data_IF_474411918288
#
_entry.id   IF_474411918288
#
_cell.length_a   1.000
_cell.length_b   1.000
_cell.length_c   1.000
_cell.angle_alpha   90.00
_cell.angle_beta   90.00
_cell.angle_gamma   90.00
#
_symmetry.space_group_name_H-M   'P 1'
#
loop_
_entity.id
_entity.type
_entity.pdbx_description
1 polymer ?
#
# COMPACT_ATOMS: atom_id res chain seq x y z
N UNK A 1 23.08 18.28 -1.55
CA UNK A 1 21.71 18.23 -1.96
C UNK A 1 21.00 18.43 -0.92
N UNK A 2 20.34 19.85 -1.33
CA UNK A 2 18.96 20.50 -0.38
C UNK A 2 18.23 19.53 0.15
N UNK A 3 17.94 18.81 1.45
CA UNK A 3 17.11 17.94 1.83
C UNK A 3 15.86 18.64 1.64
N UNK A 4 14.46 18.33 0.31
CA UNK A 4 13.46 18.49 0.36
C UNK A 4 12.88 18.82 1.54
N UNK A 5 12.09 19.94 1.08
CA UNK A 5 10.99 19.81 2.88
C UNK A 5 9.88 18.80 2.45
N UNK A 6 9.75 17.59 2.97
CA UNK A 6 8.88 16.45 2.39
C UNK A 6 7.80 17.05 3.87
N UNK A 7 6.67 16.28 3.28
CA UNK A 7 5.24 15.97 3.71
C UNK A 7 5.22 14.54 3.75
N UNK A 8 4.68 13.73 4.73
CA UNK A 8 3.92 12.59 4.41
C UNK A 8 2.88 12.40 4.74
N UNK A 9 1.81 12.36 4.35
CA UNK A 9 0.44 11.66 4.51
C UNK A 9 0.27 10.61 4.81
N UNK A 10 -0.84 10.10 6.03
CA UNK A 10 -0.94 9.06 6.12
C UNK A 10 -0.03 8.08 6.98
N UNK A 11 1.13 9.41 8.00
CA UNK A 11 2.41 9.34 8.64
C UNK A 11 2.02 8.02 9.50
N UNK A 12 0.86 7.93 10.71
CA UNK A 12 0.38 7.01 11.79
C UNK A 12 0.14 5.24 10.92
N UNK A 13 -0.17 5.62 9.39
CA UNK A 13 0.05 4.38 9.20
C UNK A 13 0.77 2.99 8.90
N UNK A 14 0.65 1.86 8.64
CA UNK A 14 1.81 0.84 8.72
C UNK A 14 2.89 1.60 7.77
N UNK A 15 2.75 1.78 6.74
CA UNK A 15 3.97 2.37 6.01
C UNK A 15 4.14 3.80 6.02
N UNK A 16 3.52 3.97 6.36
CA UNK A 16 3.58 5.64 6.93
C UNK A 16 4.41 6.23 8.21
N UNK A 17 4.63 4.75 9.13
CA UNK A 17 5.31 5.00 10.16
C UNK A 17 6.80 4.61 10.12
N UNK A 18 6.92 3.60 9.47
CA UNK A 18 8.35 3.09 8.57
C UNK A 18 9.25 4.07 8.12
N UNK A 19 8.20 4.79 7.05
CA UNK A 19 9.15 5.94 6.52
C UNK A 19 9.31 6.99 6.88
N UNK A 20 8.40 7.16 8.16
CA UNK A 20 8.44 8.73 9.08
C UNK A 20 10.12 8.25 9.42
N UNK A 21 10.41 7.33 10.18
CA UNK A 21 11.20 7.02 10.96
C UNK A 21 13.00 7.11 10.19
N UNK A 22 12.96 6.58 8.59
CA UNK A 22 13.43 7.20 7.68
C UNK A 22 13.91 8.52 7.46
N UNK A 23 12.73 9.26 7.34
CA UNK A 23 12.16 10.75 6.93
C UNK A 23 12.63 11.37 7.97
N UNK A 24 12.90 11.75 9.33
CA UNK A 24 12.76 12.20 10.63
C UNK A 24 11.90 13.81 10.21
N UNK A 25 12.53 14.62 9.33
CA UNK A 25 12.69 15.84 8.84
C UNK A 25 11.30 16.09 8.39
N UNK A 26 10.52 15.20 7.66
CA UNK A 26 9.20 15.17 7.13
C UNK A 26 8.32 16.11 7.87
N UNK A 27 7.61 16.15 7.09
CA UNK A 27 5.86 17.10 8.37
C UNK A 27 5.14 15.70 8.16
N UNK A 28 4.80 15.45 9.51
CA UNK A 28 3.97 14.13 9.25
C UNK A 28 2.75 14.65 9.57
N UNK A 29 1.30 14.20 8.11
CA UNK A 29 0.00 14.15 8.54
C UNK A 29 -0.85 13.06 8.75
N UNK A 30 -2.02 13.40 8.88
CA UNK A 30 -2.73 12.34 9.93
C UNK A 30 -3.88 12.60 9.89
N UNK A 31 -4.87 11.46 9.83
CA UNK A 31 -6.83 11.90 10.50
C UNK A 31 -6.33 12.63 11.81
N UNK A 32 -5.60 12.87 12.70
CA UNK A 32 -5.48 13.22 13.97
C UNK A 32 -5.17 14.42 13.98
N UNK A 33 -4.40 15.01 12.96
CA UNK A 33 -4.01 16.77 12.54
C UNK A 33 -4.65 16.92 11.35
N UNK A 34 -4.81 16.48 9.95
CA UNK A 34 -5.39 16.81 9.16
C UNK A 34 -6.25 15.14 8.27
N UNK A 35 -7.41 15.62 8.33
CA UNK A 35 -8.42 14.72 7.60
C UNK A 35 -8.36 15.35 6.42
N UNK A 36 -7.85 14.50 5.64
CA UNK A 36 -7.84 14.88 3.78
C UNK A 36 -9.00 15.38 3.44
N UNK A 37 -10.04 14.44 4.11
CA UNK A 37 -11.47 15.12 3.03
C UNK A 37 -11.57 16.36 3.42
N UNK A 38 -11.09 17.38 4.42
CA UNK A 38 -11.58 18.07 4.84
C UNK A 38 -10.28 19.25 4.13
N UNK A 39 -11.32 20.30 3.09
CA UNK A 39 -9.92 21.25 2.49
C UNK A 39 -9.10 22.11 3.65
N UNK A 40 -7.75 21.88 3.75
CA UNK A 40 -6.77 22.51 4.40
C UNK A 40 -6.96 24.26 3.53
N UNK A 41 -7.36 25.15 4.39
CA UNK A 41 -6.94 26.63 4.25
C UNK A 41 -5.79 27.58 3.91
N UNK A 42 -4.93 26.35 4.05
CA UNK A 42 -3.42 27.21 4.42
C UNK A 42 -2.99 25.76 3.02
N UNK A 43 -2.17 26.81 2.21
CA UNK A 43 -1.42 26.65 1.26
C UNK A 43 0.19 27.03 1.75
N UNK A 44 1.01 25.92 1.47
CA UNK A 44 2.68 25.82 1.98
C UNK A 44 3.23 25.47 0.67
N UNK A 45 3.57 26.90 0.34
CA UNK A 45 3.90 26.80 -1.42
C UNK A 45 5.41 26.36 -1.38
N UNK A 46 6.03 26.04 0.49
CA UNK A 46 7.77 26.03 0.58
C UNK A 46 7.99 24.29 0.61
N UNK A 47 6.74 23.24 0.75
CA UNK A 47 6.67 21.78 0.53
C UNK A 47 7.50 21.28 -0.86
N UNK A 48 7.97 20.90 -0.87
CA UNK A 48 8.87 20.99 -2.64
C UNK A 48 8.68 18.93 -2.59
N UNK A 49 8.16 18.27 -1.76
CA UNK A 49 7.86 17.07 -1.98
C UNK A 49 7.14 16.27 -1.22
N UNK A 50 5.73 15.90 -1.85
CA UNK A 50 4.94 15.03 -0.86
C UNK A 50 4.92 13.33 -0.97
N UNK A 51 4.83 12.57 -0.25
CA UNK A 51 4.71 11.11 -0.24
C UNK A 51 3.04 10.78 0.60
N UNK A 52 2.05 10.59 -0.29
CA UNK A 52 0.79 10.60 -0.54
C UNK A 52 0.42 9.10 0.62
N UNK A 53 0.51 8.81 1.44
CA UNK A 53 -0.17 7.43 1.89
C UNK A 53 -1.53 7.54 2.56
N UNK A 54 -1.93 8.26 2.88
CA UNK A 54 -3.36 8.51 3.09
C UNK A 54 -4.41 8.48 2.36
N UNK A 55 -4.90 7.20 2.63
CA UNK A 55 -5.97 6.40 2.22
C UNK A 55 -7.10 5.28 3.19
N UNK A 56 -8.34 5.40 2.46
CA UNK A 56 -8.93 3.92 2.84
C UNK A 56 -8.71 2.31 1.79
N UNK A 57 -7.95 1.11 2.12
CA UNK A 57 -6.88 0.91 1.40
C UNK A 57 -8.40 -0.51 1.21
N UNK A 58 -9.42 -0.97 2.43
CA UNK A 58 -9.71 -2.02 2.06
C UNK A 58 -10.80 -2.55 0.91
N UNK A 59 -10.34 -3.55 -0.04
CA UNK A 59 -11.15 -3.90 -0.73
C UNK A 59 -12.91 -3.90 -0.28
N UNK A 60 -13.16 -4.88 0.85
CA UNK A 60 -14.74 -5.38 1.07
C UNK A 60 -15.55 -4.40 1.60
N UNK A 61 -14.35 -3.59 2.26
CA UNK A 61 -15.81 -2.47 3.14
C UNK A 61 -15.85 -1.26 1.82
N UNK A 62 -14.94 -1.28 0.64
CA UNK A 62 -15.68 -0.26 -0.10
C UNK A 62 -16.56 -0.66 -1.27
N UNK A 63 -17.01 -2.28 -1.16
CA UNK A 63 -17.88 -2.93 -1.89
C UNK A 63 -19.40 -2.00 -1.28
N UNK A 64 -19.49 -2.00 0.09
CA UNK A 64 -20.13 -2.05 1.27
C UNK A 64 -20.65 -0.31 1.18
N UNK A 65 -19.43 0.42 1.18
CA UNK A 65 -19.53 1.98 0.99
C UNK A 65 -18.54 2.80 -0.15
N UNK A 66 -18.55 2.64 -1.27
CA UNK A 66 -18.45 3.18 -2.11
C UNK A 66 -18.09 4.61 -2.16
N UNK A 67 -18.91 5.65 -1.83
CA UNK A 67 -19.07 6.76 -1.59
C UNK A 67 -17.73 7.00 -0.90
N UNK A 68 -17.92 6.79 0.60
CA UNK A 68 -16.55 6.56 1.58
C UNK A 68 -15.50 6.68 0.61
N UNK A 69 -15.13 5.94 -0.29
CA UNK A 69 -14.14 5.38 -0.57
C UNK A 69 -13.54 6.71 -1.54
N UNK A 70 -14.67 7.34 -2.94
CA UNK A 70 -14.15 8.15 -3.73
C UNK A 70 -13.96 9.52 -2.75
N UNK A 71 -14.94 9.72 -2.06
CA UNK A 71 -14.62 11.16 -1.27
C UNK A 71 -13.53 11.06 -0.11
N UNK A 72 -13.07 10.13 0.61
CA UNK A 72 -11.73 10.33 0.92
C UNK A 72 -10.61 10.03 -0.07
N UNK A 73 -10.39 8.87 -1.01
CA UNK A 73 -9.52 8.63 -1.71
C UNK A 73 -9.09 9.93 -2.74
N UNK A 74 -10.23 9.96 -3.51
CA UNK A 74 -10.14 11.33 -4.56
C UNK A 74 -10.19 12.54 -4.22
N UNK A 75 -11.29 13.20 -3.44
CA UNK A 75 -11.26 13.97 -3.04
C UNK A 75 -10.31 14.64 -1.98
N UNK A 76 -9.64 13.74 -0.79
CA UNK A 76 -8.59 13.88 -0.40
C UNK A 76 -7.57 14.01 -1.10
N UNK A 77 -7.07 13.16 -1.82
CA UNK A 77 -5.55 13.38 -3.19
C UNK A 77 -6.30 14.77 -3.54
N UNK A 78 -7.47 15.31 -3.92
CA UNK A 78 -7.41 17.07 -4.64
C UNK A 78 -7.04 17.72 -3.44
N UNK A 79 -7.72 17.51 -2.41
CA UNK A 79 -7.26 18.42 -1.14
C UNK A 79 -5.93 18.54 -0.98
N UNK A 80 -5.49 17.50 -1.01
CA UNK A 80 -3.81 17.24 -0.77
C UNK A 80 -2.82 18.24 -1.69
N UNK A 81 -3.56 17.75 -2.98
CA UNK A 81 -2.81 18.66 -4.52
C UNK A 81 -3.08 20.58 -3.89
N UNK A 82 -4.08 21.10 -3.88
CA UNK A 82 -4.47 22.21 -3.35
C UNK A 82 -3.83 22.54 -2.13
N UNK A 83 -3.45 21.81 -1.41
CA UNK A 83 -2.76 22.10 -0.20
C UNK A 83 -1.07 22.49 -0.93
N UNK A 84 -0.25 21.72 -1.41
CA UNK A 84 0.58 21.59 -1.75
C UNK A 84 1.21 21.54 -3.47
N UNK A 85 0.39 22.71 -4.14
CA UNK A 85 0.26 22.70 -5.26
C UNK A 85 1.64 22.55 -6.65
N UNK A 86 2.68 23.11 -5.77
CA UNK A 86 4.10 23.06 -6.53
C UNK A 86 4.98 21.65 -6.06
N UNK A 87 5.02 20.86 -4.87
CA UNK A 87 5.22 19.76 -4.44
C UNK A 87 5.46 18.47 -5.73
N UNK A 88 6.23 18.06 -5.83
CA UNK A 88 6.63 16.60 -6.34
C UNK A 88 5.95 15.36 -5.69
N UNK A 89 4.95 14.65 -6.40
CA UNK A 89 3.84 14.04 -5.67
C UNK A 89 4.31 12.44 -6.08
N UNK A 90 4.89 11.56 -4.46
CA UNK A 90 5.23 10.35 -4.21
C UNK A 90 3.92 9.75 -3.73
N UNK A 91 2.89 9.30 -4.85
CA UNK A 91 1.80 8.46 -4.47
C UNK A 91 1.94 7.25 -4.31
N UNK A 92 1.25 6.54 -3.21
CA UNK A 92 0.24 5.47 -3.24
C UNK A 92 -0.49 4.91 -3.79
N UNK A 93 -0.36 4.28 -5.04
CA UNK A 93 -1.28 3.39 -5.31
C UNK A 93 -1.38 2.40 -5.36
N UNK A 94 -2.19 1.12 -6.01
CA UNK A 94 -2.08 -0.28 -5.45
C UNK A 94 -1.95 -1.72 -6.81
N UNK A 95 -1.88 -2.76 -7.00
CA UNK A 95 -1.64 -3.52 -7.91
C UNK A 95 -3.18 -4.10 -8.22
N UNK A 96 -4.24 -3.37 -7.38
CA UNK A 96 -5.39 -3.61 -8.07
C UNK A 96 -5.90 -2.45 -8.58
N UNK A 97 -5.14 -1.33 -9.20
CA UNK A 97 -5.46 -0.63 -10.37
C UNK A 97 -4.93 -1.38 -11.44
N UNK A 98 -4.61 -2.39 -11.66
CA UNK A 98 -4.55 -3.10 -13.08
C UNK A 98 -5.83 -3.35 -13.43
N UNK A 99 -6.51 -4.27 -12.75
CA UNK A 99 -7.89 -4.72 -12.94
C UNK A 99 -8.67 -3.79 -11.87
N UNK A 100 -9.26 -2.78 -12.06
CA UNK A 100 -10.14 -2.80 -10.98
C UNK A 100 -11.07 -2.58 -10.90
N UNK A 101 -11.76 -3.89 -10.22
CA UNK A 101 -12.92 -4.43 -10.18
C UNK A 101 -13.64 -4.27 -8.84
N UNK A 102 -13.11 -2.76 -8.18
CA UNK A 102 -13.73 -2.38 -6.74
C UNK A 102 -13.78 -1.00 -6.75
N UNK A 103 -14.61 -0.36 -5.68
CA UNK A 103 -14.50 0.93 -5.75
C UNK A 103 -13.03 1.56 -4.90
N UNK A 104 -12.33 0.64 -4.30
CA UNK A 104 -10.84 1.29 -3.87
C UNK A 104 -10.26 0.85 -5.41
N UNK A 105 -10.69 -0.08 -5.69
CA UNK A 105 -9.57 0.13 -7.23
C UNK A 105 -9.55 1.08 -8.37
N UNK A 106 -10.81 1.63 -8.60
CA UNK A 106 -11.60 2.50 -8.96
C UNK A 106 -11.20 3.77 -8.70
N UNK A 107 -10.99 4.42 -7.20
CA UNK A 107 -10.58 4.98 -6.57
C UNK A 107 -9.17 5.70 -6.73
N UNK A 108 -8.17 4.81 -6.87
CA UNK A 108 -7.12 4.73 -7.11
C UNK A 108 -6.44 5.19 -8.06
N UNK A 109 -7.32 4.40 -9.56
CA UNK A 109 -6.94 4.64 -10.76
C UNK A 109 -7.61 6.27 -11.30
N UNK A 110 -8.44 6.73 -10.25
CA UNK A 110 -8.77 8.20 -10.21
C UNK A 110 -7.61 9.18 -10.07
N UNK A 111 -7.20 8.45 -9.18
CA UNK A 111 -6.00 9.76 -8.33
C UNK A 111 -4.99 9.51 -9.03
N UNK A 112 -4.62 8.25 -9.77
CA UNK A 112 -3.14 8.30 -10.76
C UNK A 112 -3.50 9.05 -11.78
N UNK A 113 -4.94 9.22 -12.61
CA UNK A 113 -5.30 10.10 -13.53
C UNK A 113 -5.38 12.04 -13.39
N UNK A 114 -5.60 12.52 -12.21
CA UNK A 114 -5.82 13.32 -11.50
C UNK A 114 -4.55 13.78 -11.76
N UNK A 115 -3.80 12.95 -10.94
CA UNK A 115 -2.29 13.72 -10.50
C UNK A 115 -1.45 13.68 -11.97
N UNK A 116 -1.42 12.71 -12.98
CA UNK A 116 -0.64 12.65 -14.38
C UNK A 116 -1.84 14.20 -14.91
N UNK A 117 -2.65 14.32 -15.25
CA UNK A 117 -3.35 15.49 -15.69
C UNK A 117 -2.84 17.16 -14.72
N UNK A 118 -2.06 17.24 -13.56
CA UNK A 118 -2.50 18.22 -12.67
C UNK A 118 -1.08 18.06 -12.18
N UNK A 119 0.15 17.53 -12.11
CA UNK A 119 1.23 17.76 -11.26
C UNK A 119 2.27 17.93 -12.40
N UNK A 120 3.51 18.65 -11.75
CA UNK A 120 4.40 18.62 -12.87
C UNK A 120 5.51 17.65 -12.82
N UNK A 121 5.48 17.08 -11.49
CA UNK A 121 6.20 16.43 -11.18
C UNK A 121 5.44 15.01 -10.12
N UNK A 122 5.86 13.53 -10.64
CA UNK A 122 5.25 12.95 -10.02
C UNK A 122 5.65 11.47 -10.07
N UNK A 123 6.07 10.50 -9.00
CA UNK A 123 6.02 9.15 -9.35
C UNK A 123 4.76 8.89 -8.39
N UNK A 124 4.50 7.32 -9.29
CA UNK A 124 2.75 6.35 -9.06
C UNK A 124 3.82 5.03 -8.74
N UNK A 125 3.48 4.61 -7.36
CA UNK A 125 3.58 3.51 -6.95
C UNK A 125 2.59 2.50 -6.63
N UNK A 126 2.44 1.30 -7.73
CA UNK A 126 1.45 0.47 -7.48
C UNK A 126 1.92 -0.45 -6.35
N UNK A 127 1.57 -0.57 -5.18
CA UNK A 127 2.04 -1.58 -3.87
C UNK A 127 1.60 -2.67 -4.34
N UNK A 128 1.88 -3.78 -3.86
CA UNK A 128 1.20 -5.51 -4.12
C UNK A 128 1.71 -5.62 -2.36
N UNK A 129 1.54 -6.65 -2.05
CA UNK A 129 1.18 -7.40 -0.71
C UNK A 129 2.35 -7.26 0.11
N UNK A 130 1.83 -6.08 1.08
CA UNK A 130 3.07 -5.58 1.93
C UNK A 130 2.88 -6.30 3.26
N UNK A 131 3.92 -7.05 3.53
CA UNK A 131 4.11 -7.40 5.18
C UNK A 131 5.70 -7.05 5.69
N UNK A 132 6.03 -7.84 6.95
CA UNK A 132 7.08 -7.52 7.60
C UNK A 132 6.87 -6.33 8.58
N UNK A 133 7.76 -6.28 9.62
CA UNK A 133 8.09 -5.50 10.60
C UNK A 133 7.27 -5.69 12.08
N UNK A 134 7.15 -4.68 12.55
CA UNK A 134 6.06 -4.68 13.66
C UNK A 134 4.70 -3.77 13.69
N UNK A 135 3.59 -3.72 12.73
CA UNK A 135 2.92 -3.04 12.39
C UNK A 135 1.78 -2.49 13.57
N UNK A 136 1.24 -1.43 14.05
CA UNK A 136 0.65 -0.87 14.80
C UNK A 136 -0.72 -1.03 14.58
N UNK A 137 -0.84 -0.97 12.92
CA UNK A 137 -2.24 -1.06 12.18
C UNK A 137 -1.95 -1.87 10.87
N UNK A 138 -2.11 -3.19 11.41
CA UNK A 138 -1.90 -4.38 9.93
C UNK A 138 -2.99 -4.15 9.03
N UNK A 139 -2.78 -4.37 8.14
CA UNK A 139 -3.48 -4.81 6.68
C UNK A 139 -3.67 -6.34 6.28
N UNK A 140 -4.08 -6.97 5.31
CA UNK A 140 -4.48 -7.57 4.78
C UNK A 140 -4.25 -9.50 5.55
N UNK A 141 -2.66 -9.98 5.57
CA UNK A 141 -2.37 -10.77 6.10
C UNK A 141 -1.56 -11.02 7.33
N UNK A 142 -1.32 -10.29 7.70
CA UNK A 142 -0.61 -9.41 8.73
C UNK A 142 -2.37 -9.62 9.92
N UNK A 143 -2.98 -8.53 9.49
CA UNK A 143 -3.97 -8.27 10.03
C UNK A 143 -4.87 -9.83 10.17
N UNK A 144 -5.11 -10.83 9.30
CA UNK A 144 -5.62 -12.00 9.32
C UNK A 144 -4.99 -12.68 10.44
N UNK A 145 -3.67 -12.84 10.84
CA UNK A 145 -2.67 -13.25 11.63
C UNK A 145 -3.23 -13.01 12.93
N UNK A 146 -3.09 -11.74 13.01
CA UNK A 146 -3.30 -11.31 14.59
C UNK A 146 -4.58 -11.39 14.83
N UNK A 147 -5.91 -11.24 14.06
CA UNK A 147 -7.68 -11.85 13.88
C UNK A 147 -7.43 -13.53 15.16
N UNK A 148 -6.49 -14.15 13.71
CA UNK A 148 -6.70 -15.89 14.15
C UNK A 148 -5.46 -16.07 15.49
N UNK A 149 -4.84 -15.15 15.63
CA UNK A 149 -4.03 -15.60 17.26
C UNK A 149 -5.29 -15.31 18.09
N UNK A 150 -6.28 -14.53 18.16
CA UNK A 150 -7.29 -14.65 19.03
C UNK A 150 -8.34 -15.43 19.03
N UNK A 151 -8.65 -15.72 17.88
CA UNK A 151 -9.99 -16.45 17.31
C UNK A 151 -9.54 -18.29 17.72
N UNK A 152 -7.97 -18.52 17.39
CA UNK A 152 -7.40 -19.80 17.06
C UNK A 152 -7.77 -20.30 15.57
N UNK A 153 -8.19 -19.67 14.68
CA UNK A 153 -8.41 -20.00 13.56
C UNK A 153 -8.16 -18.89 12.32
N UNK A 154 -7.26 -19.25 11.53
CA UNK A 154 -7.18 -18.29 10.19
C UNK A 154 -8.06 -19.18 8.91
N UNK A 155 -8.74 -18.51 8.08
CA UNK A 155 -9.55 -18.78 7.08
C UNK A 155 -8.83 -18.33 5.94
N UNK A 156 -8.81 -19.45 4.95
CA UNK A 156 -8.23 -19.31 3.44
C UNK A 156 -9.30 -18.92 3.30
N UNK A 157 -9.29 -18.30 1.97
CA UNK A 157 -11.22 -17.92 1.13
C UNK A 157 -10.23 -18.87 -0.35
N UNK A 158 -10.58 -20.16 -0.32
CA UNK A 158 -10.60 -20.79 -1.61
C UNK A 158 -9.47 -22.11 -1.28
N UNK A 159 -9.39 -22.62 -2.04
CA UNK A 159 -8.51 -24.18 -1.93
C UNK A 159 -8.48 -24.52 -3.44
N UNK A 160 -9.58 -24.17 -3.83
CA UNK A 160 -9.74 -24.75 -5.53
C UNK A 160 -9.48 -23.76 -6.75
N UNK A 161 -8.55 -22.62 -6.36
CA UNK A 161 -7.86 -21.97 -7.81
C UNK A 161 -6.87 -22.76 -8.44
N UNK A 162 -7.02 -22.21 -9.37
CA UNK A 162 -6.16 -23.13 -10.34
C UNK A 162 -4.18 -22.19 -10.52
N UNK A 163 -4.00 -22.93 -9.39
CA UNK A 163 -3.08 -22.40 -8.88
C UNK A 163 -1.98 -23.80 -8.02
N UNK A 164 -0.99 -23.90 -7.88
CA UNK A 164 0.05 -25.06 -7.15
C UNK A 164 -0.43 -25.67 -5.99
N UNK A 165 -1.48 -25.13 -5.25
CA UNK A 165 -2.06 -25.81 -3.83
C UNK A 165 -3.79 -25.02 -3.76
N UNK A 166 -4.40 -24.51 -4.94
CA UNK A 166 -5.27 -23.96 -4.28
C UNK A 166 -5.92 -22.95 -3.91
N UNK A 167 -4.44 -22.05 -3.57
CA UNK A 167 -5.11 -21.16 -3.00
C UNK A 167 -4.56 -20.01 -3.84
N UNK A 168 -4.98 -18.60 -3.49
CA UNK A 168 -4.33 -17.55 -4.13
C UNK A 168 -2.72 -17.51 -4.05
N UNK A 169 -1.99 -17.04 -4.96
CA UNK A 169 -0.87 -16.45 -5.48
C UNK A 169 -0.83 -15.17 -5.52
N UNK A 170 0.05 -14.61 -4.44
CA UNK A 170 0.33 -12.77 -4.19
C UNK A 170 2.35 -13.14 -4.16
N UNK A 171 2.53 -11.44 -4.94
CA UNK A 171 3.79 -10.75 -4.53
C UNK A 171 3.74 -10.35 -2.89
N UNK A 172 4.37 -10.91 -2.40
CA UNK A 172 4.87 -10.18 -0.58
C UNK A 172 5.81 -9.35 -0.99
N UNK A 173 5.77 -8.15 -0.34
CA UNK A 173 7.24 -7.50 -0.31
C UNK A 173 6.85 -6.79 1.30
N UNK A 174 8.82 -7.23 1.71
CA UNK A 174 8.56 -6.10 2.74
C UNK A 174 8.47 -4.79 3.21
N UNK A 175 8.02 -3.96 4.34
CA UNK A 175 7.71 -2.84 4.38
C UNK A 175 8.91 -1.70 4.00
N UNK A 176 10.21 -2.49 4.66
CA UNK A 176 11.39 -1.59 4.50
C UNK A 176 12.06 -1.72 2.93
N UNK A 177 11.54 -2.58 2.27
CA UNK A 177 11.86 -2.32 1.17
C UNK A 177 10.98 -1.22 0.14
N UNK A 178 9.82 -1.15 0.59
CA UNK A 178 8.95 -0.20 -0.32
C UNK A 178 9.20 1.18 0.40
N UNK A 179 9.51 1.17 1.61
CA UNK A 179 10.15 2.47 2.35
C UNK A 179 11.62 3.21 1.87
N UNK A 180 12.32 2.45 1.32
CA UNK A 180 13.73 2.43 0.79
C UNK A 180 13.18 3.06 -0.66
N UNK A 181 12.10 2.32 -1.24
CA UNK A 181 12.09 2.89 -2.75
C UNK A 181 11.18 4.20 -2.26
N UNK A 182 10.24 4.17 -1.56
CA UNK A 182 9.77 6.04 -1.18
C UNK A 182 11.16 6.83 -0.89
N UNK A 183 11.93 6.53 0.09
CA UNK A 183 13.04 7.40 0.29
C UNK A 183 13.93 7.70 -1.05
N UNK A 184 14.40 6.35 -1.98
CA UNK A 184 14.98 7.20 -2.89
C UNK A 184 14.23 8.06 -3.96
N UNK A 185 12.80 7.71 -4.09
CA UNK A 185 11.95 8.37 -5.23
C UNK A 185 11.50 9.44 -4.21
N UNK A 186 11.60 10.05 -2.91
CA UNK A 186 11.88 11.68 -2.60
C UNK A 186 13.08 12.94 -2.76
N UNK A 187 14.18 11.30 -3.07
CA UNK A 187 15.68 11.82 -3.18
C UNK A 187 16.09 12.47 -4.90
N UNK A 188 15.33 11.59 -5.27
CA UNK A 188 16.26 11.34 -6.88
C UNK A 188 14.73 11.92 -8.10
N UNK A 189 15.14 12.59 -9.35
CA UNK A 189 13.80 12.97 -9.74
C UNK A 189 12.81 12.28 -9.90
N UNK A 190 11.89 13.07 -10.46
CA UNK A 190 10.45 12.24 -10.41
C UNK A 190 10.61 11.29 -11.67
N UNK A 191 10.10 9.47 -11.64
CA UNK A 191 10.16 8.95 -12.37
C UNK A 191 9.38 9.42 -13.81
N UNK A 192 7.82 10.17 -13.76
CA UNK A 192 6.82 10.98 -14.55
C UNK A 192 6.78 9.35 -15.48
N UNK A 193 6.54 7.76 -15.01
CA UNK A 193 5.97 7.14 -16.11
C UNK A 193 4.43 6.76 -15.36
N UNK A 194 3.77 6.00 -16.22
CA UNK A 194 2.68 5.34 -15.84
C UNK A 194 2.22 4.79 -14.75
N UNK A 195 3.01 4.27 -13.70
CA UNK A 195 3.52 3.97 -12.48
C UNK A 195 4.78 2.63 -12.29
N UNK A 196 5.23 2.69 -11.22
CA UNK A 196 6.07 2.21 -10.98
C UNK A 196 5.93 0.79 -9.56
N UNK A 197 6.27 -0.42 -10.10
CA UNK A 197 4.95 -1.63 -9.58
C UNK A 197 6.32 -2.00 -8.08
N UNK A 198 5.27 -1.77 -7.35
CA UNK A 198 6.61 -2.11 -5.83
C UNK A 198 5.99 -3.72 -5.26
N UNK A 199 6.62 -4.36 -5.49
CA UNK A 199 6.48 -5.88 -5.73
C UNK A 199 8.02 -6.81 -5.54
N UNK A 200 8.08 -7.78 -5.20
CA UNK A 200 9.44 -8.74 -4.76
C UNK A 200 9.98 -9.09 -5.68
N UNK A 201 9.08 -9.47 -6.57
CA UNK A 201 9.38 -10.11 -7.92
C UNK A 201 9.29 -11.78 -7.41
N UNK A 202 8.82 -12.22 -6.67
CA UNK A 202 9.13 -13.39 -5.57
C UNK A 202 7.49 -13.79 -5.25
N UNK A 203 6.82 -14.33 -6.02
CA UNK A 203 5.16 -14.93 -5.93
C UNK A 203 5.21 -16.06 -4.78
N UNK A 204 4.48 -16.25 -3.74
CA UNK A 204 3.58 -16.99 -2.71
C UNK A 204 2.91 -17.11 -2.98
N UNK A 205 2.37 -18.75 -2.55
CA UNK A 205 0.70 -18.83 -2.52
C UNK A 205 0.61 -18.32 -1.26
N UNK A 206 -0.86 -17.97 -0.77
CA UNK A 206 -1.58 -17.90 0.77
C UNK A 206 -0.81 -19.01 2.16
N UNK A 207 -0.98 -20.13 1.12
CA UNK A 207 -0.82 -21.42 2.02
C UNK A 207 0.60 -21.45 2.28
N UNK A 208 1.34 -20.98 1.43
CA UNK A 208 3.02 -20.75 1.68
C UNK A 208 3.52 -19.53 2.87
N UNK A 209 2.83 -18.63 2.68
CA UNK A 209 2.50 -17.63 3.75
C UNK A 209 2.50 -18.03 5.07
N UNK A 210 1.42 -19.18 5.03
CA UNK A 210 0.65 -19.39 6.35
C UNK A 210 2.10 -20.18 7.00
N UNK A 211 2.47 -21.60 6.06
CA UNK A 211 3.31 -22.40 6.78
C UNK A 211 4.83 -21.85 6.96
N UNK A 212 5.37 -20.50 6.05
CA UNK A 212 6.72 -20.14 6.92
C UNK A 212 5.90 -19.45 7.76
N UNK A 213 5.15 -18.68 8.03
CA UNK A 213 4.97 -18.10 9.22
C UNK A 213 4.77 -19.02 10.26
N UNK A 214 3.91 -20.35 10.53
CA UNK A 214 3.97 -20.98 11.46
C UNK A 214 5.70 -21.93 11.81
N UNK A 215 5.79 -22.04 10.63
CA UNK A 215 7.18 -22.60 10.63
C UNK A 215 8.61 -21.46 11.47
N UNK A 216 8.23 -20.50 11.36
CA UNK A 216 9.31 -19.61 12.06
C UNK A 216 8.74 -19.11 13.64
N UNK A 217 7.17 -19.06 13.89
CA UNK A 217 6.90 -18.61 15.17
C UNK A 217 6.24 -19.91 15.79
N UNK A 218 5.79 -20.96 15.25
CA UNK A 218 4.92 -22.45 15.81
C UNK A 218 3.87 -22.04 15.96
N UNK A 219 3.19 -23.41 15.84
CA UNK A 219 1.45 -23.50 15.31
C UNK A 219 0.63 -22.46 16.33
N UNK A 220 0.19 -21.15 15.74
CA UNK A 220 -0.57 -20.32 16.98
C UNK A 220 -2.01 -20.40 16.71
N UNK A 221 -2.46 -21.26 15.10
CA UNK A 221 -3.98 -21.34 14.82
C UNK A 221 -4.17 -22.39 13.89
N UNK A 222 -5.38 -22.99 14.04
CA UNK A 222 -5.91 -23.65 12.96
C UNK A 222 -5.83 -22.72 11.23
N UNK A 223 -5.58 -23.58 10.44
CA UNK A 223 -5.87 -23.30 9.00
C UNK A 223 -7.24 -23.76 8.64
N UNK A 224 -8.10 -23.23 7.81
CA UNK A 224 -9.31 -23.72 7.69
C UNK A 224 -9.57 -22.69 6.41
N UNK A 225 -10.38 -23.62 5.49
CA UNK A 225 -10.48 -23.22 3.92
C UNK A 225 -12.23 -23.27 3.67
N UNK A 226 -12.40 -21.88 3.55
CA UNK A 226 -13.55 -21.06 3.10
C UNK A 226 -13.90 -20.99 1.66
N UNK A 227 -15.32 -20.55 1.08
CA UNK A 227 -15.24 -20.00 0.23
C UNK A 227 -14.61 -18.78 -0.44
N UNK A 228 -14.57 -18.93 -1.79
CA UNK A 228 -14.02 -17.76 -2.54
C UNK A 228 -14.96 -16.15 -2.15
N UNK A 229 -13.90 -15.72 -1.83
CA UNK A 229 -14.36 -14.02 -1.62
C UNK A 229 -14.76 -13.68 -3.49
N UNK A 230 -15.46 -12.84 -3.16
CA UNK A 230 -16.00 -12.30 -4.54
C UNK A 230 -15.22 -11.27 -4.81
N UNK A 231 -14.05 -11.30 -6.04
CA UNK A 231 -13.76 -10.04 -6.77
C UNK A 231 -12.24 -11.08 -6.35
N UNK A 232 -11.60 -12.29 -5.79
CA UNK A 232 -10.30 -12.40 -5.13
C UNK A 232 -9.73 -12.92 -6.81
N UNK A 233 -8.25 -12.42 -7.36
CA UNK A 233 -8.21 -13.41 -8.29
C UNK A 233 -7.24 -14.46 -7.89
N UNK A 234 -7.01 -15.28 -8.79
CA UNK A 234 -6.13 -16.27 -9.10
C UNK A 234 -4.88 -15.99 -8.20
N UNK A 235 -4.19 -15.11 -9.11
CA UNK A 235 -2.73 -14.63 -8.78
C UNK A 235 -2.75 -13.15 -9.36
N UNK A 236 -2.13 -12.58 -8.38
CA UNK A 236 -1.45 -11.01 -8.50
C UNK A 236 -0.16 -10.99 -8.12
N UNK A 237 0.64 -10.84 -9.36
CA UNK A 237 2.05 -10.37 -9.47
C UNK A 237 2.19 -9.70 -10.07
N UNK A 238 3.57 -8.92 -9.59
CA UNK A 238 4.59 -8.04 -10.05
C UNK A 238 4.60 -7.67 -11.56
N UNK A 239 4.67 -7.31 -12.72
CA UNK A 239 4.56 -7.80 -14.29
C UNK A 239 5.83 -7.05 -14.65
N UNK A 240 6.45 -6.80 -13.63
CA UNK A 240 8.26 -6.32 -13.75
C UNK A 240 8.80 -5.78 -12.61
N UNK A 241 9.97 -5.82 -12.36
CA UNK A 241 10.42 -4.82 -10.77
C UNK A 241 10.66 -3.47 -11.19
N UNK A 242 10.74 -2.72 -10.34
CA UNK A 242 10.92 -1.48 -10.42
C UNK A 242 12.37 -1.46 -10.23
N UNK A 243 12.96 -0.26 -10.86
CA UNK A 243 14.52 0.36 -10.83
C UNK A 243 14.41 0.97 -9.74
N UNK A 244 13.31 1.41 -8.86
CA UNK A 244 13.05 1.82 -7.36
C UNK A 244 13.24 1.12 -6.52
N UNK A 245 13.35 -0.35 -7.17
CA UNK A 245 13.13 -1.21 -5.90
C UNK A 245 14.79 -2.16 -6.52
N UNK A 246 15.05 -2.82 -5.07
CA UNK A 246 16.00 -3.60 -4.92
C UNK A 246 15.71 -4.49 -3.70
N UNK A 247 14.99 -5.81 -3.87
CA UNK A 247 14.41 -6.59 -2.35
C UNK A 247 15.22 -7.20 -2.12
N UNK A 248 15.67 -6.81 -0.89
CA UNK A 248 16.59 -7.91 0.13
C UNK A 248 16.12 -8.99 0.88
N UNK A 249 14.52 -8.79 1.44
CA UNK A 249 14.07 -9.47 2.07
C UNK A 249 13.18 -11.05 0.98
N UNK A 250 13.65 -11.94 2.24
CA UNK A 250 12.59 -13.17 2.01
C UNK A 250 11.28 -13.69 2.21
N UNK A 251 10.93 -14.55 1.95
CA UNK A 251 9.13 -14.13 2.30
C UNK A 251 9.47 -14.96 4.33
N UNK A 252 10.47 -15.20 4.86
CA UNK A 252 11.05 -15.67 5.94
C UNK A 252 10.93 -14.53 6.51
N UNK A 253 11.80 -12.98 6.03
CA UNK A 253 11.16 -11.82 6.23
C UNK A 253 10.16 -11.12 6.82
N UNK A 254 9.23 -11.77 5.67
CA UNK A 254 8.03 -10.72 5.62
C UNK A 254 6.77 -11.77 6.72
N UNK A 255 7.42 -12.55 6.81
CA UNK A 255 6.25 -13.09 8.16
C UNK A 255 6.63 -12.70 9.19
#
# INVERSE_FOLDING_TARGET
VKIPNVVITGANGYIGKVLADKLPDAKRYDINNWDIKSPRGIILPTVTCVVHLAALVRVGESVRDPLKYYSTNVGGTINVMRAFPNAKMVFASTGAAFHPDSPYGHSKVMCEQIIKDTCKEYTIFRFYNVGGGSPTNPEGLPLGIEKAKKTGTFTVYGDDYDTKDGTCVRDYIHVDDITDALVRAVREPAAMTDYEPLGSGRSHTVKEYLETYQEKYGKQFDIVYGDRRPGDLPVSEVPFVSEFMTPKKTLEDIV
#
